data_IF_098498253625
#
_entry.id   IF_098498253625
#
_cell.length_a   1.000
_cell.length_b   1.000
_cell.length_c   1.000
_cell.angle_alpha   90.00
_cell.angle_beta   90.00
_cell.angle_gamma   90.00
#
_symmetry.space_group_name_H-M   'P 1'
#
loop_
_entity.id
_entity.type
_entity.pdbx_description
1 polymer ?
#
# COMPACT_ATOMS: atom_id res chain seq x y z
N UNK A 1 6.77 -9.80 -3.21
CA UNK A 1 6.19 -9.95 -4.79
C UNK A 1 4.78 -9.14 -4.68
N UNK A 2 4.58 -8.10 -5.88
CA UNK A 2 2.92 -7.25 -6.07
C UNK A 2 1.62 -8.25 -5.75
N UNK A 3 1.18 -7.97 -4.81
CA UNK A 3 -0.11 -8.08 -4.45
C UNK A 3 0.24 -9.43 -2.82
N UNK A 4 1.01 -9.60 -2.98
CA UNK A 4 1.66 -10.37 -1.61
C UNK A 4 2.18 -9.65 -0.20
N UNK A 5 3.54 -8.90 -1.17
CA UNK A 5 4.26 -8.50 0.22
C UNK A 5 3.75 -6.85 0.26
N UNK A 6 3.64 -6.25 -1.07
CA UNK A 6 3.23 -5.06 -1.94
C UNK A 6 1.76 -4.78 -2.37
N UNK A 7 1.39 -3.46 -2.34
CA UNK A 7 0.47 -3.35 -3.01
C UNK A 7 0.02 -2.22 -3.93
N UNK A 8 -0.52 -2.11 -5.37
CA UNK A 8 -0.64 -0.63 -5.81
C UNK A 8 -1.95 0.10 -5.27
N UNK A 9 -0.68 1.38 -4.46
CA UNK A 9 -2.19 2.31 -3.70
C UNK A 9 -2.16 2.95 -4.61
N UNK A 10 -1.72 3.69 -5.35
CA UNK A 10 -2.12 4.89 -6.29
C UNK A 10 -1.80 4.79 -7.71
N UNK A 11 -2.56 5.17 -8.74
CA UNK A 11 -2.02 5.12 -10.26
C UNK A 11 -1.75 6.59 -10.92
N UNK A 12 -0.99 6.74 -11.80
CA UNK A 12 -1.23 8.02 -12.36
C UNK A 12 -2.32 9.04 -12.36
N UNK A 13 -2.61 9.92 -12.18
CA UNK A 13 -3.70 10.92 -12.43
C UNK A 13 -4.53 11.33 -13.71
N UNK A 14 -5.15 11.20 -14.22
CA UNK A 14 -5.70 11.43 -15.63
C UNK A 14 -6.52 12.28 -15.59
N UNK A 15 -7.08 12.70 -14.49
CA UNK A 15 -7.94 14.04 -14.29
C UNK A 15 -7.64 15.56 -14.09
N UNK A 16 -7.64 16.23 -14.90
CA UNK A 16 -7.13 17.62 -14.47
C UNK A 16 -7.19 18.26 -13.43
N UNK A 17 -8.72 17.57 -12.72
CA UNK A 17 -9.25 18.42 -11.98
C UNK A 17 -9.32 17.55 -10.39
N UNK A 18 -9.51 18.59 -9.37
CA UNK A 18 -8.94 17.95 -8.02
C UNK A 18 -10.12 16.88 -7.69
N UNK A 19 -10.78 16.18 -8.83
CA UNK A 19 -11.49 14.51 -8.37
C UNK A 19 -10.30 13.57 -8.50
N UNK A 20 -9.47 14.04 -9.40
CA UNK A 20 -8.41 12.45 -9.86
C UNK A 20 -8.79 11.39 -10.20
N UNK A 21 -8.50 10.42 -11.06
CA UNK A 21 -8.80 9.70 -11.60
C UNK A 21 -7.87 8.76 -12.52
N UNK A 22 -7.47 7.29 -12.02
CA UNK A 22 -6.06 6.48 -12.62
C UNK A 22 -6.83 6.14 -14.17
N UNK A 23 -6.44 5.60 -14.58
CA UNK A 23 -6.42 4.77 -16.73
C UNK A 23 -7.98 4.03 -16.17
N UNK A 24 -8.36 3.90 -15.20
CA UNK A 24 -9.56 2.91 -15.67
C UNK A 24 -10.68 4.15 -15.31
N UNK A 25 -10.97 5.41 -14.68
CA UNK A 25 -11.48 6.31 -14.40
C UNK A 25 -12.43 5.92 -12.93
N UNK A 26 -11.48 5.05 -12.15
CA UNK A 26 -11.70 4.91 -10.71
C UNK A 26 -10.54 5.95 -9.78
N UNK A 27 -11.11 6.09 -8.64
CA UNK A 27 -10.86 7.37 -7.56
C UNK A 27 -9.43 6.68 -6.90
N UNK A 28 -8.46 6.13 -7.30
CA UNK A 28 -7.35 5.57 -6.92
C UNK A 28 -6.25 6.06 -7.45
N UNK A 29 -6.61 7.57 -7.24
CA UNK A 29 -5.56 8.18 -7.69
C UNK A 29 -5.47 9.87 -6.54
N UNK A 30 -4.45 10.54 -6.46
CA UNK A 30 -5.21 12.13 -5.79
C UNK A 30 -4.22 13.22 -7.08
N UNK A 31 -5.31 14.14 -6.65
CA UNK A 31 -4.49 15.57 -7.87
C UNK A 31 -3.26 15.66 -7.73
N UNK A 32 -2.99 16.16 -9.53
CA UNK A 32 -1.65 15.83 -9.96
C UNK A 32 -0.43 14.44 -9.25
N UNK A 33 -1.07 13.23 -9.48
CA UNK A 33 -0.38 11.88 -9.33
C UNK A 33 0.32 11.68 -10.20
N UNK A 34 1.71 11.95 -10.54
CA UNK A 34 2.19 11.78 -11.81
C UNK A 34 3.34 10.67 -11.54
N UNK A 35 2.52 9.45 -11.08
CA UNK A 35 3.18 7.96 -11.10
C UNK A 35 2.59 7.24 -10.07
N UNK A 36 3.04 5.86 -10.36
CA UNK A 36 2.39 4.56 -9.48
C UNK A 36 3.16 4.23 -7.92
N UNK A 37 2.77 4.41 -6.93
CA UNK A 37 2.64 4.06 -5.58
C UNK A 37 2.45 2.50 -5.38
N UNK A 38 4.02 2.05 -5.10
CA UNK A 38 4.08 0.51 -4.96
C UNK A 38 4.33 0.68 -3.39
N UNK A 39 3.34 0.46 -2.75
CA UNK A 39 2.98 0.47 -0.92
C UNK A 39 3.72 -0.38 -0.21
N UNK A 40 4.07 -0.69 0.67
CA UNK A 40 4.43 -1.64 1.34
C UNK A 40 3.20 -2.24 2.98
N UNK A 41 2.74 -3.29 3.46
CA UNK A 41 1.28 -3.65 4.26
C UNK A 41 1.84 -2.80 5.36
N UNK A 42 3.20 -2.52 6.00
CA UNK A 42 3.19 -2.20 7.59
C UNK A 42 4.71 -1.55 7.21
N UNK A 43 4.62 -0.20 8.16
CA UNK A 43 6.09 0.27 8.87
C UNK A 43 6.72 -0.96 9.42
N UNK A 44 6.87 -2.11 9.68
CA UNK A 44 7.48 -3.11 10.11
C UNK A 44 8.50 -3.67 8.74
N UNK A 45 7.60 -4.07 8.02
CA UNK A 45 8.11 -4.01 6.48
C UNK A 45 9.10 -3.11 6.01
N UNK A 46 9.15 -2.08 6.21
CA UNK A 46 9.85 -1.05 6.00
C UNK A 46 11.26 -1.05 7.02
N UNK A 47 11.23 -1.12 7.90
CA UNK A 47 12.32 -1.56 9.24
C UNK A 47 13.08 -2.30 8.99
N UNK A 48 12.63 -3.86 8.16
CA UNK A 48 13.14 -5.01 7.88
C UNK A 48 13.90 -5.28 6.59
N UNK A 49 13.55 -3.83 6.00
CA UNK A 49 14.09 -3.63 4.12
C UNK A 49 13.73 -4.36 3.50
N UNK A 50 13.03 -3.66 2.54
CA UNK A 50 12.62 -4.00 1.43
C UNK A 50 13.14 -3.10 0.20
N UNK A 51 13.79 -3.69 -0.79
CA UNK A 51 14.65 -3.43 -1.84
C UNK A 51 13.80 -2.81 -2.62
N UNK A 52 14.14 -1.64 -3.74
CA UNK A 52 13.86 -1.03 -4.60
C UNK A 52 14.80 -1.32 -5.67
N UNK A 53 14.13 -1.92 -7.02
CA UNK A 53 15.09 -2.01 -8.16
C UNK A 53 14.67 -1.72 -8.89
N UNK A 54 15.73 -1.39 -10.09
CA UNK A 54 15.80 -0.73 -11.53
C UNK A 54 14.75 -1.30 -12.28
N UNK A 55 13.70 -0.66 -12.86
CA UNK A 55 12.68 -1.12 -13.68
C UNK A 55 13.23 -1.37 -15.14
N UNK A 56 13.93 -1.31 -15.50
CA UNK A 56 14.65 -1.41 -17.13
C UNK A 56 16.52 -0.46 -17.16
N UNK A 57 17.38 -1.51 -17.81
CA UNK A 57 18.54 -0.85 -17.56
C UNK A 57 18.91 0.24 -18.06
N UNK A 58 19.97 0.90 -17.78
CA UNK A 58 19.94 2.65 -17.73
C UNK A 58 21.12 3.26 -17.15
N UNK A 59 21.46 4.84 -16.92
CA UNK A 59 22.24 5.37 -16.37
C UNK A 59 21.60 5.92 -15.79
N UNK A 60 22.17 6.25 -14.25
CA UNK A 60 21.80 6.64 -12.45
C UNK A 60 22.17 8.26 -12.91
N UNK A 61 21.45 9.19 -13.21
CA UNK A 61 21.63 10.70 -13.63
C UNK A 61 21.69 11.91 -12.22
N UNK A 62 20.75 11.71 -11.55
CA UNK A 62 19.86 11.98 -10.16
C UNK A 62 19.80 10.99 -9.29
N UNK A 63 20.75 11.51 -8.17
CA UNK A 63 20.29 10.78 -6.56
C UNK A 63 20.07 11.64 -5.37
N UNK A 64 19.65 11.60 -4.65
CA UNK A 64 19.42 12.43 -3.45
C UNK A 64 18.94 11.14 -2.29
N UNK A 65 19.90 11.34 -0.94
CA UNK A 65 19.67 10.39 -0.03
C UNK A 65 19.87 10.75 1.78
N UNK A 66 20.14 11.61 1.93
CA UNK A 66 20.34 12.65 2.84
C UNK A 66 18.48 13.19 3.67
N UNK A 67 17.68 13.10 3.10
CA UNK A 67 16.25 13.30 3.52
C UNK A 67 15.63 12.25 4.73
N UNK A 68 15.24 12.56 6.03
CA UNK A 68 14.94 11.48 7.17
C UNK A 68 13.76 10.89 6.69
N UNK A 69 13.26 9.64 7.08
CA UNK A 69 12.68 9.32 6.95
C UNK A 69 11.01 9.49 7.96
N UNK A 70 10.54 9.82 7.94
CA UNK A 70 9.28 11.02 8.75
C UNK A 70 7.94 10.89 8.05
N UNK A 71 7.13 10.62 8.74
CA UNK A 71 5.65 10.63 8.10
C UNK A 71 5.22 12.18 7.82
N UNK A 72 4.61 12.42 6.74
CA UNK A 72 4.24 13.71 6.21
C UNK A 72 3.13 14.33 7.65
N UNK A 73 3.17 14.93 8.39
CA UNK A 73 1.97 15.76 9.01
C UNK A 73 2.25 17.27 8.18
N UNK A 74 0.92 18.60 9.55
CA UNK A 74 1.21 19.53 8.65
C UNK A 74 1.97 20.51 9.33
N UNK A 75 2.50 19.67 10.56
CA UNK A 75 3.79 20.28 11.09
C UNK A 75 4.97 20.34 10.53
N UNK A 76 5.19 19.18 9.73
CA UNK A 76 6.59 19.19 9.25
C UNK A 76 6.68 19.26 7.32
N UNK A 77 5.39 19.67 6.70
CA UNK A 77 5.16 19.77 5.33
C UNK A 77 6.29 21.09 4.60
N UNK A 78 6.29 21.96 5.58
CA UNK A 78 7.38 22.91 4.50
C UNK A 78 8.72 22.43 4.45
N UNK A 79 9.23 21.59 5.90
CA UNK A 79 10.38 20.54 5.55
C UNK A 79 11.06 20.21 4.44
N UNK A 80 10.10 19.24 3.71
CA UNK A 80 10.49 19.12 2.31
C UNK A 80 9.56 19.79 1.44
N UNK A 81 9.70 20.83 1.29
CA UNK A 81 8.95 21.49 0.13
C UNK A 81 10.38 21.65 -1.03
N UNK A 82 9.77 21.64 -2.09
CA UNK A 82 10.72 21.31 -3.04
C UNK A 82 11.78 20.14 -3.01
N UNK A 83 11.26 18.88 -2.39
CA UNK A 83 11.87 18.16 -1.83
C UNK A 83 10.54 16.93 -1.39
N UNK A 84 10.06 16.89 -2.43
CA UNK A 84 8.39 16.39 -2.44
C UNK A 84 8.95 14.34 -2.61
N UNK A 85 9.55 14.48 -3.38
CA UNK A 85 10.81 13.18 -3.91
C UNK A 85 11.39 12.51 -2.50
N UNK A 86 11.41 13.24 -1.43
CA UNK A 86 12.40 12.90 -0.79
C UNK A 86 13.94 12.18 -1.23
N UNK A 87 13.99 11.29 -0.57
CA UNK A 87 15.00 10.39 -1.52
C UNK A 87 14.85 9.38 -2.31
N UNK A 88 16.38 9.38 -3.43
CA UNK A 88 15.00 9.05 -4.80
C UNK A 88 16.64 8.60 -5.81
N UNK A 89 16.12 8.19 -6.74
CA UNK A 89 17.00 7.49 -7.92
C UNK A 89 16.39 8.27 -9.18
N UNK A 90 16.94 8.95 -9.98
CA UNK A 90 16.62 8.68 -11.33
C UNK A 90 17.55 8.33 -12.41
N UNK A 91 16.76 7.61 -13.40
CA UNK A 91 17.37 6.76 -14.49
C UNK A 91 17.22 6.82 -15.56
N UNK A 92 18.47 7.65 -16.63
CA UNK A 92 17.99 7.87 -18.08
C UNK A 92 18.29 6.70 -18.31
N UNK A 93 17.14 6.36 -19.61
CA UNK A 93 16.88 5.21 -20.30
C UNK A 93 17.58 5.67 -21.73
N UNK A 94 17.34 4.53 -22.95
CA UNK A 94 17.55 4.78 -24.25
C UNK A 94 16.39 5.73 -24.67
N UNK A 95 16.47 6.38 -25.71
CA UNK A 95 15.20 7.12 -26.70
C UNK A 95 14.77 8.27 -26.05
N UNK A 96 15.80 8.80 -24.62
CA UNK A 96 15.13 9.68 -23.85
C UNK A 96 13.97 9.32 -22.56
N UNK A 97 13.37 7.87 -22.69
CA UNK A 97 13.05 7.40 -21.22
C UNK A 97 13.62 7.71 -20.10
N UNK A 98 13.12 8.08 -18.80
CA UNK A 98 13.65 8.45 -17.66
C UNK A 98 12.64 7.73 -16.84
N UNK A 99 13.22 7.08 -15.89
CA UNK A 99 12.30 6.42 -14.37
C UNK A 99 12.58 7.53 -13.10
N UNK A 100 11.99 7.46 -12.23
CA UNK A 100 12.24 8.40 -11.11
C UNK A 100 11.30 7.27 -9.98
N UNK A 101 12.33 7.28 -9.02
CA UNK A 101 12.15 6.10 -7.87
C UNK A 101 12.20 7.35 -6.37
N UNK A 102 11.02 7.27 -6.48
CA UNK A 102 11.05 8.35 -4.86
C UNK A 102 10.79 7.82 -3.17
N UNK A 103 11.36 8.59 -2.11
CA UNK A 103 10.56 8.15 -0.94
C UNK A 103 11.67 6.98 0.06
N UNK A 104 12.33 6.79 -0.97
CA UNK A 104 13.51 5.67 -0.42
C UNK A 104 13.98 5.73 0.92
N UNK A 105 14.18 5.23 1.59
CA UNK A 105 15.22 5.09 2.92
C UNK A 105 16.32 5.75 3.25
N UNK A 106 16.45 6.67 4.05
CA UNK A 106 17.29 6.83 4.10
C UNK A 106 18.76 6.32 4.27
N UNK A 107 19.96 6.98 3.29
CA UNK A 107 21.19 6.42 3.76
C UNK A 107 20.95 4.85 2.73
N UNK A 108 19.74 4.10 2.15
CA UNK A 108 19.82 2.98 1.93
C UNK A 108 20.47 3.28 0.41
N UNK A 109 20.67 4.25 -0.41
CA UNK A 109 20.84 4.40 -1.93
C UNK A 109 22.38 3.40 -1.88
N UNK A 110 22.50 2.41 -2.75
CA UNK A 110 23.12 2.29 -2.65
C UNK A 110 24.07 2.50 -4.36
N UNK A 111 23.48 2.89 -5.10
CA UNK A 111 24.25 3.35 -6.55
C UNK A 111 24.29 4.67 -6.37
N UNK A 112 25.46 5.20 -7.46
CA UNK A 112 26.03 6.34 -7.83
C UNK A 112 25.72 6.92 -9.09
N UNK A 113 25.47 8.54 -9.08
CA UNK A 113 25.80 9.13 -10.48
C UNK A 113 26.36 8.73 -11.28
N UNK A 114 25.86 8.41 -12.15
CA UNK A 114 26.97 8.35 -13.75
C UNK A 114 26.92 6.78 -13.90
N UNK A 115 26.32 5.60 -12.56
CA UNK A 115 26.66 4.16 -12.78
C UNK A 115 25.22 3.28 -13.87
N UNK A 116 25.95 3.15 -14.52
CA UNK A 116 25.45 2.11 -15.26
C UNK A 116 24.60 1.25 -14.53
N UNK A 117 23.61 0.44 -14.52
CA UNK A 117 22.61 -0.14 -14.37
C UNK A 117 21.78 -1.36 -14.59
N UNK A 118 21.53 -2.40 -14.66
CA UNK A 118 20.59 -3.64 -15.38
C UNK A 118 19.50 -3.68 -15.13
N UNK A 119 18.13 -3.89 -15.38
CA UNK A 119 17.00 -4.00 -15.13
C UNK A 119 16.98 -5.30 -13.92
N UNK A 120 16.29 -4.52 -12.66
CA UNK A 120 16.25 -5.87 -11.06
C UNK A 120 17.41 -5.30 -10.50
N UNK A 121 18.58 -4.34 -10.51
CA UNK A 121 19.79 -3.87 -10.05
C UNK A 121 19.10 -2.98 -8.62
N UNK A 122 19.55 -3.11 -7.10
CA UNK A 122 19.22 -2.80 -6.09
C UNK A 122 19.51 -1.16 -6.72
N UNK A 123 18.43 -0.52 -6.24
CA UNK A 123 18.94 0.60 -6.49
C UNK A 123 18.69 1.33 -4.51
N UNK A 124 18.11 1.05 -3.86
CA UNK A 124 18.11 1.21 -2.45
C UNK A 124 16.82 0.54 -1.66
N UNK A 125 16.60 1.00 -0.68
CA UNK A 125 15.15 0.44 0.05
C UNK A 125 14.07 1.08 0.48
N UNK A 126 13.00 0.71 0.38
CA UNK A 126 11.63 1.33 0.86
C UNK A 126 11.39 2.33 1.76
N UNK A 127 11.60 3.80 1.84
CA UNK A 127 11.38 4.39 3.03
C UNK A 127 9.97 5.34 3.19
N UNK A 128 10.35 6.36 4.06
CA UNK A 128 9.52 7.38 4.73
C UNK A 128 9.70 8.76 4.04
N UNK A 129 10.71 9.04 3.12
CA UNK A 129 11.20 10.23 3.22
C UNK A 129 10.41 11.14 2.09
N UNK A 130 10.30 12.88 2.22
CA UNK A 130 9.70 13.09 1.20
C UNK A 130 8.60 13.80 1.97
N UNK A 131 7.65 14.14 0.93
CA UNK A 131 5.75 14.03 0.97
C UNK A 131 4.96 12.62 0.98
N UNK A 132 5.18 12.07 2.30
CA UNK A 132 4.75 10.41 2.12
C UNK A 132 4.04 10.34 3.38
N UNK A 133 3.07 9.65 3.18
CA UNK A 133 1.85 9.21 4.43
C UNK A 133 2.15 7.95 4.78
N UNK A 134 2.31 6.88 4.03
CA UNK A 134 2.60 5.45 4.28
C UNK A 134 4.41 4.83 3.60
N UNK A 135 4.79 3.65 4.04
CA UNK A 135 6.07 3.35 3.49
C UNK A 135 5.29 2.93 1.61
N UNK A 136 6.34 3.31 1.20
CA UNK A 136 6.28 2.72 -0.87
C UNK A 136 7.71 3.58 -1.63
N UNK A 137 7.53 2.71 -2.65
CA UNK A 137 8.23 3.44 -3.71
C UNK A 137 6.92 4.75 -4.73
N UNK A 138 7.33 5.14 -4.58
CA UNK A 138 6.46 6.48 -5.82
C UNK A 138 7.25 6.13 -7.52
N UNK A 139 7.14 5.49 -8.33
CA UNK A 139 7.56 5.39 -10.14
C UNK A 139 7.10 5.80 -10.39
N UNK A 140 7.70 7.69 -11.45
CA UNK A 140 7.06 8.19 -12.15
C UNK A 140 8.05 7.41 -13.83
N UNK A 141 7.23 7.28 -14.75
CA UNK A 141 7.98 6.95 -15.82
C UNK A 141 7.60 8.21 -16.53
N UNK A 142 9.07 8.86 -17.31
CA UNK A 142 8.77 9.79 -18.37
C UNK A 142 9.15 9.47 -19.79
N UNK A 143 9.07 10.02 -21.09
CA UNK A 143 9.44 10.37 -22.17
C UNK A 143 9.48 11.45 -22.48
N UNK A 144 11.07 12.12 -22.69
CA UNK A 144 11.45 13.07 -23.28
C UNK A 144 10.64 14.25 -22.73
N UNK A 145 10.61 14.09 -21.30
CA UNK A 145 10.56 15.03 -19.86
C UNK A 145 8.79 15.26 -19.70
N UNK A 146 7.89 14.24 -20.53
CA UNK A 146 6.56 14.15 -20.18
C UNK A 146 6.28 13.09 -19.38
N UNK A 147 5.33 12.86 -18.84
CA UNK A 147 4.67 12.07 -18.00
C UNK A 147 4.42 11.21 -19.03
N UNK A 148 4.04 9.72 -18.68
CA UNK A 148 3.60 8.55 -19.26
C UNK A 148 3.26 7.65 -18.34
N UNK A 149 1.70 7.06 -17.93
CA UNK A 149 1.09 6.48 -17.33
C UNK A 149 1.85 4.78 -17.69
N UNK A 150 2.75 4.06 -17.15
CA UNK A 150 3.26 2.64 -17.43
C UNK A 150 1.80 1.82 -17.24
N UNK A 151 0.70 2.16 -17.16
CA UNK A 151 -0.84 1.40 -17.47
C UNK A 151 -1.33 1.65 -18.04
N UNK A 152 -0.93 2.91 -19.11
CA UNK A 152 -1.93 3.47 -20.41
C UNK A 152 -0.90 4.58 -21.26
N UNK A 153 0.20 3.56 -21.61
CA UNK A 153 1.16 4.46 -21.75
C UNK A 153 0.74 5.49 -23.75
N UNK A 154 -0.25 5.07 -24.62
CA UNK A 154 -0.81 5.84 -25.86
C UNK A 154 -1.31 7.31 -24.93
N UNK A 155 -1.63 7.17 -23.61
CA UNK A 155 -2.30 8.45 -22.97
C UNK A 155 -3.78 8.62 -23.53
N UNK A 156 -4.54 7.66 -24.09
CA UNK A 156 -5.82 7.60 -24.21
C UNK A 156 -6.96 6.98 -23.54
N UNK A 157 -7.30 7.35 -22.29
CA UNK A 157 -8.04 6.80 -21.22
C UNK A 157 -9.24 6.14 -21.92
N UNK A 158 -9.04 4.88 -22.13
CA UNK A 158 -10.63 4.05 -22.39
C UNK A 158 -10.76 3.69 -21.12
N UNK A 159 -11.79 4.42 -20.05
CA UNK A 159 -12.59 4.11 -18.98
C UNK A 159 -13.18 2.51 -19.05
N UNK A 160 -12.58 1.59 -17.90
CA UNK A 160 -13.48 0.09 -17.64
C UNK A 160 -12.38 -0.57 -19.24
N UNK A 161 -12.24 -0.15 -19.86
CA UNK A 161 -11.82 -1.72 -21.07
C UNK A 161 -10.31 -0.67 -21.10
N UNK A 162 -8.93 -0.25 -20.39
CA UNK A 162 -7.89 0.20 -21.16
C UNK A 162 -7.46 -0.51 -21.86
N UNK A 163 -6.17 0.15 -22.87
CA UNK A 163 -5.55 -0.95 -23.46
C UNK A 163 -4.66 -1.74 -22.78
N UNK A 164 -4.87 -3.35 -23.54
CA UNK A 164 -3.81 -4.42 -23.07
C UNK A 164 -2.16 -4.02 -23.25
N UNK A 165 -2.38 -2.70 -23.80
CA UNK A 165 -0.42 -2.58 -24.14
C UNK A 165 -0.03 -1.60 -22.96
N UNK A 166 0.78 -2.10 -22.30
CA UNK A 166 0.88 -1.76 -20.75
C UNK A 166 2.78 -1.41 -20.92
N UNK A 167 3.66 -0.88 -20.57
CA UNK A 167 4.79 -0.84 -20.37
C UNK A 167 5.44 -2.33 -19.58
N UNK A 168 4.50 -2.87 -18.85
CA UNK A 168 4.98 -4.02 -17.81
C UNK A 168 5.98 -5.34 -18.45
N UNK A 169 6.84 -5.87 -18.72
CA UNK A 169 7.07 -6.83 -19.13
C UNK A 169 6.34 -8.01 -19.12
N UNK A 170 5.60 -7.99 -17.70
CA UNK A 170 4.38 -9.45 -17.42
C UNK A 170 3.22 -7.83 -16.59
N UNK A 171 2.01 -7.88 -17.28
CA UNK A 171 1.36 -7.32 -17.43
C UNK A 171 0.39 -7.60 -15.89
N UNK A 172 0.28 -5.86 -15.30
CA UNK A 172 -0.07 -6.26 -13.79
C UNK A 172 -1.46 -5.98 -14.05
N UNK A 173 -2.42 -6.95 -12.94
CA UNK A 173 -4.00 -6.94 -12.98
C UNK A 173 -4.24 -5.60 -12.41
N UNK A 174 -4.97 -4.43 -12.57
CA UNK A 174 -5.77 -3.34 -11.75
C UNK A 174 -6.10 -4.16 -10.36
N UNK A 175 -5.80 -3.23 -9.42
CA UNK A 175 -5.88 -3.44 -8.16
C UNK A 175 -6.91 -2.07 -7.83
N UNK A 176 -8.46 -2.52 -7.61
CA UNK A 176 -9.62 -1.63 -7.70
C UNK A 176 -9.71 -0.79 -5.94
N UNK A 177 -8.15 -1.21 -5.34
CA UNK A 177 -8.14 -1.22 -4.10
C UNK A 177 -8.43 -2.74 -3.19
N UNK A 178 -8.02 -2.65 -1.86
CA UNK A 178 -7.92 -4.30 -1.43
C UNK A 178 -7.62 -3.82 0.33
N UNK A 179 -7.83 -4.94 1.01
CA UNK A 179 -7.51 -5.64 2.02
C UNK A 179 -5.75 -5.43 2.43
N UNK A 180 -5.20 -4.72 3.01
CA UNK A 180 -3.95 -4.46 3.57
C UNK A 180 -3.35 -5.86 4.30
N UNK A 181 -4.26 -6.30 5.31
CA UNK A 181 -4.12 -7.23 6.06
C UNK A 181 -5.43 -7.56 7.34
N UNK A 182 -5.04 -8.67 7.84
CA UNK A 182 -6.07 -9.19 8.79
C UNK A 182 -5.32 -9.36 9.96
N UNK A 183 -5.62 -9.51 11.49
CA UNK A 183 -5.46 -9.57 12.99
C UNK A 183 -6.13 -9.69 13.28
N UNK A 184 -5.23 -9.95 14.72
CA UNK A 184 -6.09 -10.53 16.05
C UNK A 184 -5.10 -9.74 16.86
N UNK A 185 -6.45 -8.72 18.06
CA UNK A 185 -6.07 -8.10 19.37
C UNK A 185 -6.95 -8.65 20.61
N UNK A 186 -6.48 -7.98 21.79
CA UNK A 186 -7.49 -8.31 22.75
C UNK A 186 -7.99 -7.14 23.35
N UNK A 187 -8.12 -5.96 22.08
CA UNK A 187 -8.92 -4.95 22.47
C UNK A 187 -9.05 -4.49 21.21
N UNK A 188 -10.05 -3.50 21.12
CA UNK A 188 -9.58 -2.62 19.53
C UNK A 188 -8.16 -1.61 19.30
N UNK A 189 -7.83 -2.07 18.55
CA UNK A 189 -6.59 -1.55 18.17
C UNK A 189 -6.63 -0.21 18.05
N UNK A 190 -5.11 0.80 18.32
CA UNK A 190 -5.27 2.18 17.57
C UNK A 190 -4.43 2.18 16.16
N UNK A 191 -5.68 3.24 16.01
CA UNK A 191 -5.08 3.35 14.08
C UNK A 191 -3.21 3.28 13.88
N UNK A 192 -2.18 3.74 14.93
CA UNK A 192 -0.76 3.55 14.64
C UNK A 192 -0.40 2.75 15.06
N UNK A 193 -1.01 1.67 15.75
CA UNK A 193 -0.59 0.20 15.76
C UNK A 193 -1.24 -0.80 14.48
N UNK A 194 -2.10 -0.11 14.06
CA UNK A 194 -2.39 -1.35 12.93
C UNK A 194 -1.41 -0.72 11.50
N UNK A 195 -1.14 0.73 11.57
CA UNK A 195 -0.11 1.17 11.07
C UNK A 195 1.03 0.59 10.75
N UNK A 196 1.60 0.68 12.40
CA UNK A 196 2.81 -0.33 12.29
C UNK A 196 3.03 -1.61 12.18
N UNK A 197 2.17 -2.42 12.25
CA UNK A 197 2.42 -3.71 12.10
C UNK A 197 2.37 -4.21 13.92
N UNK A 198 2.38 -3.47 14.95
CA UNK A 198 2.19 -4.06 16.43
C UNK A 198 0.90 -4.38 16.49
N UNK A 199 -0.13 -4.10 16.11
CA UNK A 199 -1.70 -4.48 16.54
C UNK A 199 -1.63 -5.57 16.55
N UNK A 200 -1.55 -6.44 15.49
CA UNK A 200 -1.66 -7.92 15.25
C UNK A 200 -0.68 -8.68 16.40
N UNK A 201 -1.78 -9.54 16.93
CA UNK A 201 -1.28 -10.97 18.10
C UNK A 201 -1.32 -12.16 17.39
N UNK A 202 -0.22 -12.64 17.76
CA UNK A 202 -0.20 -14.59 16.99
C UNK A 202 -0.50 -15.41 18.34
N UNK A 203 -0.19 -14.83 19.39
CA UNK A 203 -0.71 -15.53 20.97
C UNK A 203 -1.60 -14.45 21.41
N UNK A 204 -2.56 -14.93 22.20
CA UNK A 204 -3.32 -14.49 23.44
C UNK A 204 -3.42 -15.33 24.36
N UNK A 205 -3.34 -14.99 25.71
CA UNK A 205 -4.03 -15.94 27.13
C UNK A 205 -5.44 -16.28 26.57
N UNK A 206 -5.93 -17.42 27.58
CA UNK A 206 -7.18 -17.79 27.70
C UNK A 206 -8.09 -16.94 28.44
N UNK A 207 -7.82 -16.31 29.08
CA UNK A 207 -8.46 -15.30 29.82
C UNK A 207 -8.55 -14.01 29.10
N UNK A 208 -7.70 -13.75 27.65
CA UNK A 208 -8.00 -12.27 27.44
C UNK A 208 -9.29 -11.80 27.17
N UNK A 209 -9.21 -10.27 27.66
CA UNK A 209 -10.57 -9.57 28.13
C UNK A 209 -11.89 -9.91 26.79
N UNK A 210 -11.13 -9.69 25.79
CA UNK A 210 -11.97 -9.41 24.25
C UNK A 210 -11.01 -10.84 23.16
N UNK A 211 -11.75 -11.15 22.38
CA UNK A 211 -11.26 -11.85 20.87
C UNK A 211 -11.66 -10.69 20.17
N UNK A 212 -11.05 -9.79 19.55
CA UNK A 212 -11.22 -8.70 18.10
C UNK A 212 -10.06 -9.05 17.02
N UNK A 213 -11.11 -8.97 15.78
CA UNK A 213 -10.52 -9.69 14.58
C UNK A 213 -10.50 -7.94 14.04
N UNK A 214 -9.55 -7.44 13.67
CA UNK A 214 -9.69 -6.19 12.41
C UNK A 214 -9.09 -6.46 10.91
N UNK A 215 -9.07 -5.66 10.28
CA UNK A 215 -9.06 -5.76 8.86
C UNK A 215 -8.16 -4.54 8.82
N UNK A 216 -7.34 -4.10 7.86
CA UNK A 216 -6.72 -2.89 7.53
C UNK A 216 -6.68 -2.35 5.96
N UNK A 217 -7.28 -1.75 4.97
CA UNK A 217 -7.44 -1.86 3.64
C UNK A 217 -7.40 -0.52 3.05
N UNK A 218 -6.66 -0.59 1.85
CA UNK A 218 -6.90 1.05 0.92
C UNK A 218 -7.89 0.56 0.10
N UNK A 219 -7.80 2.35 -0.57
CA UNK A 219 -8.68 2.17 -2.09
C UNK A 219 -10.48 2.36 -1.55
N UNK A 220 -10.77 2.46 -0.34
CA UNK A 220 -12.29 1.74 0.02
C UNK A 220 -13.22 3.10 -0.35
N UNK A 221 -13.75 2.84 -0.88
CA UNK A 221 -15.34 3.73 -1.79
C UNK A 221 -16.57 3.51 -0.88
N UNK A 222 -16.84 4.87 -0.87
CA UNK A 222 -18.41 4.98 -0.71
C UNK A 222 -19.61 3.95 -1.14
N UNK A 223 -19.89 2.97 -0.11
CA UNK A 223 -21.09 2.30 -0.39
C UNK A 223 -20.38 1.01 -0.67
N UNK A 224 -19.09 0.38 -0.24
CA UNK A 224 -18.59 -0.64 0.01
C UNK A 224 -19.11 -1.67 1.42
N UNK A 225 -18.69 -2.52 1.57
CA UNK A 225 -18.96 -3.37 2.89
C UNK A 225 -17.46 -3.69 3.23
N UNK A 226 -17.11 -3.88 3.89
CA UNK A 226 -15.88 -4.67 5.05
C UNK A 226 -17.09 -5.27 6.13
N UNK A 227 -16.44 -6.85 5.55
CA UNK A 227 -17.14 -8.24 6.20
C UNK A 227 -15.98 -8.83 7.49
N UNK A 228 -16.19 -8.60 8.78
CA UNK A 228 -14.96 -9.12 9.11
C UNK A 228 -15.68 -10.29 10.03
N UNK A 229 -15.31 -11.87 10.21
CA UNK A 229 -15.47 -13.10 10.48
C UNK A 229 -14.59 -13.47 11.92
N UNK A 230 -14.48 -13.92 12.41
CA UNK A 230 -13.99 -14.90 13.54
C UNK A 230 -14.78 -16.00 13.36
N UNK A 231 -13.54 -17.09 13.65
CA UNK A 231 -13.94 -18.65 13.68
C UNK A 231 -13.00 -18.89 14.79
N UNK A 232 -13.49 -19.69 15.70
CA UNK A 232 -12.86 -20.65 16.52
C UNK A 232 -13.01 -22.22 16.16
N UNK A 233 -12.24 -23.05 17.06
CA UNK A 233 -12.52 -24.35 17.42
C UNK A 233 -13.52 -24.95 17.19
N UNK A 234 -14.81 -23.81 17.89
CA UNK A 234 -16.31 -23.97 18.37
C UNK A 234 -17.26 -23.63 17.10
N UNK A 235 -16.60 -23.21 16.20
CA UNK A 235 -17.45 -22.25 14.49
C UNK A 235 -16.88 -21.09 14.84
N UNK A 236 -18.15 -20.36 13.96
CA UNK A 236 -18.22 -18.86 13.71
C UNK A 236 -18.40 -18.43 15.04
N UNK A 237 -17.59 -17.56 15.66
CA UNK A 237 -18.03 -16.61 16.80
C UNK A 237 -18.39 -14.94 16.74
N UNK A 238 -18.20 -14.62 15.57
CA UNK A 238 -18.57 -13.49 14.64
C UNK A 238 -18.79 -13.42 13.10
N UNK A 239 -19.38 -12.34 12.65
CA UNK A 239 -19.36 -12.81 11.50
C UNK A 239 -20.65 -11.27 11.31
N UNK A 240 -19.57 -9.96 10.94
CA UNK A 240 -19.61 -8.60 11.34
C UNK A 240 -19.56 -7.60 10.13
N UNK A 241 -20.59 -7.26 9.42
CA UNK A 241 -20.66 -6.74 8.03
C UNK A 241 -20.78 -4.54 8.46
N UNK A 242 -19.72 -3.91 7.70
CA UNK A 242 -19.64 -2.58 7.94
C UNK A 242 -20.23 -1.87 7.02
N UNK A 243 -20.77 -0.88 6.48
CA UNK A 243 -20.64 -0.13 5.23
C UNK A 243 -19.73 0.81 5.62
N UNK A 244 -19.42 1.26 4.35
CA UNK A 244 -18.25 2.40 3.77
C UNK A 244 -18.83 3.74 3.60
N UNK A 245 -19.14 4.85 4.57
CA UNK A 245 -19.79 6.26 4.22
C UNK A 245 -19.43 7.08 3.31
N UNK A 246 -17.84 6.91 3.31
CA UNK A 246 -17.09 8.00 2.17
C UNK A 246 -15.81 6.87 2.10
N UNK A 247 -15.27 7.67 0.90
CA UNK A 247 -13.75 7.11 -0.04
C UNK A 247 -13.00 7.19 1.32
N UNK A 248 -11.90 5.63 1.53
CA UNK A 248 -11.14 6.30 2.68
C UNK A 248 -9.37 5.56 1.61
N UNK A 249 -8.74 6.44 1.41
CA UNK A 249 -7.14 6.10 1.17
C UNK A 249 -6.83 4.77 2.09
N UNK A 250 -6.53 4.92 3.13
CA UNK A 250 -6.96 3.78 4.21
C UNK A 250 -7.67 3.90 5.04
N UNK A 251 -8.26 2.58 5.84
CA UNK A 251 -9.06 2.58 6.65
C UNK A 251 -8.70 1.11 6.82
N UNK A 252 -9.17 1.04 8.68
CA UNK A 252 -9.37 -0.25 9.50
C UNK A 252 -10.62 -0.07 10.20
N UNK A 253 -11.05 -1.31 10.16
CA UNK A 253 -12.27 -1.44 11.15
C UNK A 253 -11.66 -3.25 11.88
N UNK A 254 -12.60 -2.87 13.03
CA UNK A 254 -12.80 -4.25 14.29
C UNK A 254 -14.04 -4.79 14.86
N UNK A 255 -13.90 -6.09 14.53
CA UNK A 255 -15.05 -6.55 15.26
C UNK A 255 -14.67 -7.61 16.32
N UNK A 256 -15.75 -8.14 17.21
CA UNK A 256 -14.81 -8.91 18.01
C UNK A 256 -15.97 -9.35 19.05
N UNK A 257 -15.73 -10.31 20.22
CA UNK A 257 -16.67 -10.35 21.85
C UNK A 257 -15.73 -10.28 22.30
N UNK A 258 -16.19 -9.95 23.74
CA UNK A 258 -15.98 -9.89 25.05
C UNK A 258 -16.05 -11.11 25.78
N UNK A 259 -14.98 -11.64 26.33
CA UNK A 259 -15.21 -12.50 26.75
C UNK A 259 -16.56 -12.62 28.07
N UNK A 260 -17.27 -14.07 27.89
CA UNK A 260 -18.14 -14.59 28.33
C UNK A 260 -18.62 -15.69 29.30
N UNK A 261 -17.89 -16.17 30.38
CA UNK A 261 -17.82 -17.28 30.72
C UNK A 261 -16.40 -16.84 31.58
N UNK A 262 -15.42 -17.84 32.12
CA UNK A 262 -13.90 -17.94 32.34
C UNK A 262 -12.95 -18.29 31.36
N UNK A 263 -12.91 -18.83 30.63
CA UNK A 263 -12.11 -18.69 29.14
C UNK A 263 -12.63 -18.91 27.94
N UNK A 264 -11.39 -18.14 27.12
CA UNK A 264 -11.76 -19.01 25.64
C UNK A 264 -11.13 -20.35 25.46
N UNK A 265 -12.08 -20.86 24.47
CA UNK A 265 -11.47 -22.57 23.78
C UNK A 265 -10.36 -22.12 23.39
N UNK A 266 -9.51 -22.97 24.14
CA UNK A 266 -7.66 -23.20 23.86
C UNK A 266 -7.97 -23.59 22.13
N UNK A 267 -6.55 -22.89 21.42
CA UNK A 267 -6.27 -23.69 19.92
C UNK A 267 -6.05 -22.64 18.99
N UNK A 268 -6.43 -22.65 18.05
CA UNK A 268 -6.66 -21.82 16.41
C UNK A 268 -7.57 -21.51 16.33
N UNK A 269 -7.72 -19.79 16.36
CA UNK A 269 -8.31 -18.93 15.32
C UNK A 269 -8.30 -18.53 14.15
N UNK A 270 -9.14 -17.78 12.99
CA UNK A 270 -8.87 -17.47 12.06
C UNK A 270 -9.99 -15.92 11.83
N UNK A 271 -8.94 -15.05 11.64
CA UNK A 271 -10.01 -13.95 11.18
C UNK A 271 -10.12 -13.57 9.88
N UNK A 272 -11.00 -13.57 9.14
CA UNK A 272 -11.41 -13.09 7.70
C UNK A 272 -11.59 -11.72 8.05
N UNK A 273 -11.00 -10.65 6.99
CA UNK A 273 -11.22 -9.54 6.41
C UNK A 273 -11.73 -9.69 4.65
N UNK A 274 -12.70 -8.71 4.82
CA UNK A 274 -13.11 -9.05 2.74
C UNK A 274 -13.81 -7.70 2.67
N UNK A 275 -13.36 -7.01 1.95
CA UNK A 275 -13.47 -5.97 0.60
C UNK A 275 -14.74 -6.59 -0.03
N UNK A 276 -15.95 -5.78 -0.16
CA UNK A 276 -16.75 -6.02 -0.84
C UNK A 276 -17.39 -4.79 -1.71
N UNK A 277 -17.54 -4.70 -2.86
CA UNK A 277 -17.66 -3.90 -3.89
C UNK A 277 -19.32 -4.42 -4.89
N UNK A 278 -20.05 -3.72 -4.82
CA UNK A 278 -20.67 -4.05 -5.88
C UNK A 278 -21.54 -5.84 -5.55
N UNK A 279 -21.80 -5.88 -4.04
CA UNK A 279 -21.68 -7.30 -3.85
C UNK A 279 -21.19 -8.14 -4.20
N UNK A 280 -20.03 -7.89 -5.02
CA UNK A 280 -18.60 -9.15 -4.92
C UNK A 280 -17.42 -8.82 -4.30
N UNK A 281 -16.92 -9.57 -3.57
CA UNK A 281 -15.35 -9.64 -2.69
C UNK A 281 -14.42 -9.18 -3.94
N UNK A 282 -13.90 -8.06 -3.70
CA UNK A 282 -12.63 -7.57 -4.67
C UNK A 282 -11.67 -8.00 -4.13
N UNK A 283 -11.44 -7.85 -2.48
CA UNK A 283 -10.04 -8.32 -1.84
C UNK A 283 -10.55 -9.03 -0.18
N UNK A 284 -9.90 -9.47 0.17
CA UNK A 284 -9.78 -10.53 0.75
C UNK A 284 -8.20 -11.35 1.82
N UNK A 285 -8.41 -11.07 3.30
CA UNK A 285 -7.27 -10.92 4.17
C UNK A 285 -7.69 -12.06 5.57
N UNK A 286 -6.55 -12.88 5.82
CA UNK A 286 -6.60 -13.34 6.85
C UNK A 286 -5.89 -13.24 7.86
N UNK A 287 -6.56 -13.25 8.82
CA UNK A 287 -5.24 -13.12 10.41
C UNK A 287 -5.86 -14.75 11.29
N UNK A 288 -4.64 -14.85 11.95
CA UNK A 288 -4.40 -15.90 12.46
C UNK A 288 -3.85 -15.64 14.19
N UNK A 289 -4.80 -16.03 14.94
CA UNK A 289 -4.21 -16.25 16.64
C UNK A 289 -4.33 -17.54 17.19
N UNK A 290 -3.30 -17.91 17.88
CA UNK A 290 -3.81 -18.96 18.68
C UNK A 290 -3.76 -18.56 20.79
N UNK A 291 -5.08 -19.32 21.00
CA UNK A 291 -5.28 -18.78 22.32
C UNK A 291 -4.72 -20.05 23.15
N UNK A 292 -3.69 -19.64 24.27
CA UNK A 292 -2.94 -21.36 25.36
C UNK A 292 -2.92 -19.80 26.04
#
# INVERSE_FOLDING_TARGET
>A
MLGEDCFIQQYVDHDPTKNAKDYRCAPLSYNNHKGTDFALRTLRQMRDGVNVVAAAPGTVVRLRNSIKDQLKTDANAESVAGRECGNGVVIEHSDGWETQYCHLKKGSIVVRKGQTVQAGAVLGEVGLSGRTQFPHVHLSVRKNGEVVDPFDPDGVVKCRAPDKKTLWKTPLNYQPGGMIYAGFADKVPEYTDVKSGRAAKGVLPLDAPALVVFGFGFGLQKGDQLRLVIKGPNGTITDHTTKIEKNKAQYFQAAGKRLNGATWPSGKYTGTALLIRDGRVISGQNGYVTLK
#
